data_IF_654072768914
#
_entry.id   IF_654072768914
#
_cell.length_a   1.000
_cell.length_b   1.000
_cell.length_c   1.000
_cell.angle_alpha   90.00
_cell.angle_beta   90.00
_cell.angle_gamma   90.00
#
_symmetry.space_group_name_H-M   'P 1'
#
loop_
_entity.id
_entity.type
_entity.pdbx_description
1 polymer ?
#
# COMPACT_ATOMS: atom_id res chain seq x y z
N UNK A 1 -52.35 12.20 -39.33
CA UNK A 1 -52.38 13.16 -38.53
C UNK A 1 -53.25 12.73 -37.52
N UNK A 2 -53.27 12.71 -36.31
CA UNK A 2 -52.74 12.71 -35.40
C UNK A 2 -52.53 11.26 -34.39
N UNK A 3 -51.17 11.26 -33.85
CA UNK A 3 -50.19 11.61 -33.27
C UNK A 3 -50.18 11.34 -31.71
N UNK A 4 -49.72 11.01 -30.44
CA UNK A 4 -49.70 11.34 -29.27
C UNK A 4 -49.71 10.67 -28.22
N UNK A 5 -49.44 9.41 -27.76
CA UNK A 5 -49.21 8.65 -26.23
C UNK A 5 -49.45 9.52 -25.05
N UNK A 6 -50.51 9.73 -24.25
CA UNK A 6 -50.30 10.06 -22.59
C UNK A 6 -50.09 9.47 -21.60
N UNK A 7 -48.31 9.85 -21.90
CA UNK A 7 -47.70 9.25 -20.96
C UNK A 7 -48.47 10.10 -19.21
N UNK A 8 -48.60 9.46 -18.07
CA UNK A 8 -49.22 9.67 -16.68
C UNK A 8 -47.69 10.03 -15.99
N UNK A 9 -47.07 11.56 -15.58
CA UNK A 9 -45.82 12.12 -15.17
C UNK A 9 -46.01 11.69 -13.43
N UNK A 10 -45.27 10.68 -13.16
CA UNK A 10 -45.42 10.76 -11.59
C UNK A 10 -44.37 11.21 -10.96
N UNK A 11 -44.85 12.67 -10.52
CA UNK A 11 -44.09 13.61 -9.41
C UNK A 11 -43.08 12.45 -8.48
N UNK A 12 -42.16 12.28 -9.18
CA UNK A 12 -40.84 11.85 -7.98
C UNK A 12 -40.72 13.84 -6.78
N UNK A 13 -41.26 13.01 -6.20
CA UNK A 13 -41.02 14.45 -4.51
C UNK A 13 -39.78 14.19 -4.34
N UNK A 14 -39.10 15.17 -4.53
CA UNK A 14 -37.48 15.64 -4.27
C UNK A 14 -37.69 15.50 -2.68
N UNK A 15 -36.62 14.15 -2.19
CA UNK A 15 -36.57 14.21 -0.96
C UNK A 15 -35.89 15.58 -0.33
N UNK A 16 -35.80 16.09 0.51
CA UNK A 16 -35.59 17.90 0.96
C UNK A 16 -33.64 17.50 0.75
N UNK A 17 -33.29 18.94 0.11
CA UNK A 17 -31.95 19.11 -0.11
C UNK A 17 -32.34 19.82 1.44
N UNK A 18 -32.01 19.74 2.45
CA UNK A 18 -31.68 20.84 3.64
C UNK A 18 -30.79 21.73 3.00
N UNK A 19 -31.05 23.49 2.45
CA UNK A 19 -31.04 24.22 2.14
C UNK A 19 -29.17 24.41 3.34
N UNK A 20 -28.12 23.94 3.18
CA UNK A 20 -27.42 24.41 3.92
C UNK A 20 -26.90 25.79 4.15
N UNK A 21 -26.97 26.15 5.68
CA UNK A 21 -26.05 27.49 6.58
C UNK A 21 -24.88 27.61 5.63
N UNK A 22 -24.11 28.86 5.85
CA UNK A 22 -23.01 29.45 5.70
C UNK A 22 -21.85 28.59 5.13
N UNK A 23 -21.36 28.13 4.37
CA UNK A 23 -20.43 26.88 4.17
C UNK A 23 -19.23 27.69 4.18
N UNK A 24 -18.36 26.93 5.62
CA UNK A 24 -17.02 27.02 5.92
C UNK A 24 -16.15 27.06 4.37
N UNK A 25 -15.07 27.88 4.48
CA UNK A 25 -14.32 28.22 3.24
C UNK A 25 -13.70 26.81 3.14
N UNK A 26 -13.52 26.03 2.44
CA UNK A 26 -12.88 24.53 2.09
C UNK A 26 -11.19 24.88 2.33
N UNK A 27 -10.78 24.04 3.57
CA UNK A 27 -9.73 24.15 3.87
C UNK A 27 -8.50 23.09 2.98
N UNK A 28 -7.72 23.19 2.65
CA UNK A 28 -6.88 22.21 1.68
C UNK A 28 -6.35 20.94 2.92
N UNK A 29 -6.51 19.79 2.46
CA UNK A 29 -6.15 18.32 3.32
C UNK A 29 -4.50 19.29 3.91
N UNK A 30 -3.61 19.82 2.69
CA UNK A 30 -2.17 19.62 3.34
C UNK A 30 -2.11 20.78 4.18
N UNK A 31 -3.04 21.62 4.17
CA UNK A 31 -3.28 22.88 4.91
C UNK A 31 -3.47 22.15 6.51
N UNK A 32 -4.41 21.62 6.40
CA UNK A 32 -5.29 21.04 7.84
C UNK A 32 -4.23 19.85 8.27
N UNK A 33 -3.22 19.22 7.59
CA UNK A 33 -2.09 18.47 7.87
C UNK A 33 -0.80 19.17 8.38
N UNK A 34 -0.87 20.84 7.91
CA UNK A 34 0.71 20.99 8.24
C UNK A 34 1.76 21.15 7.71
N UNK A 35 1.15 20.35 6.33
CA UNK A 35 1.90 19.77 5.32
C UNK A 35 2.37 20.90 4.10
N UNK A 36 3.35 21.16 3.82
CA UNK A 36 3.62 21.90 2.46
C UNK A 36 3.27 21.06 1.41
N UNK A 37 3.88 20.03 1.49
CA UNK A 37 2.97 18.99 0.19
C UNK A 37 2.10 18.48 -0.43
N UNK A 38 1.53 18.83 -1.48
CA UNK A 38 0.26 18.27 -2.16
C UNK A 38 -0.38 16.99 -1.55
N UNK A 39 -0.64 16.93 -0.44
CA UNK A 39 -1.67 15.62 0.00
C UNK A 39 -3.04 14.78 -0.76
N UNK A 40 -3.90 16.03 -1.72
CA UNK A 40 -4.59 16.16 -1.96
C UNK A 40 -4.42 15.42 -3.42
N UNK A 41 -3.53 15.84 -3.83
CA UNK A 41 -2.47 15.57 -5.55
C UNK A 41 -2.12 14.04 -5.12
N UNK A 42 -1.35 13.83 -4.05
CA UNK A 42 -0.62 12.51 -3.69
C UNK A 42 -1.67 11.31 -3.29
N UNK A 43 -2.82 11.48 -2.98
CA UNK A 43 -4.02 10.77 -3.03
C UNK A 43 -4.52 10.26 -4.72
N UNK A 44 -4.28 11.46 -5.39
CA UNK A 44 -4.88 11.42 -6.66
C UNK A 44 -4.29 10.11 -7.27
N UNK A 45 -2.87 10.26 -7.08
CA UNK A 45 -1.69 9.62 -7.81
C UNK A 45 -1.93 7.98 -7.29
N UNK A 46 -2.08 7.98 -5.70
CA UNK A 46 -2.25 6.47 -5.10
C UNK A 46 -3.19 5.58 -6.02
N UNK A 47 -4.27 6.62 -6.09
CA UNK A 47 -5.55 5.92 -6.67
C UNK A 47 -5.07 5.60 -8.20
N UNK A 48 -4.55 6.30 -8.73
CA UNK A 48 -4.48 6.22 -10.34
C UNK A 48 -3.06 5.07 -11.38
N UNK A 49 -2.23 5.24 -9.74
CA UNK A 49 -1.26 3.92 -9.87
C UNK A 49 -1.64 2.57 -9.46
N UNK A 50 -2.83 2.69 -9.38
CA UNK A 50 -3.55 1.21 -9.48
C UNK A 50 -2.36 0.49 -8.00
N UNK A 51 -1.71 0.64 -7.29
CA UNK A 51 -0.88 -0.08 -5.95
C UNK A 51 -1.28 -0.91 -5.12
N UNK A 52 -3.01 -0.64 -5.25
CA UNK A 52 -3.99 -1.01 -3.99
C UNK A 52 -5.14 -1.05 -4.52
N UNK A 53 -5.93 -1.94 -4.86
CA UNK A 53 -7.79 -1.98 -4.24
C UNK A 53 -8.50 -0.98 -4.01
N UNK A 54 -7.84 -0.24 -2.75
CA UNK A 54 -8.34 0.82 -2.14
C UNK A 54 -7.31 1.66 -1.22
N UNK A 55 -7.59 2.79 -1.41
CA UNK A 55 -6.14 3.83 -0.51
C UNK A 55 -7.05 4.42 0.42
N UNK A 56 -6.49 4.37 1.74
CA UNK A 56 -6.74 4.41 2.84
C UNK A 56 -6.61 5.87 3.17
N UNK A 57 -7.57 6.51 4.09
CA UNK A 57 -7.64 8.28 3.78
C UNK A 57 -6.45 8.32 4.44
N UNK A 58 -5.94 8.31 5.82
CA UNK A 58 -4.35 8.91 6.01
C UNK A 58 -3.49 8.50 5.21
N UNK A 59 -3.58 7.39 4.44
CA UNK A 59 -2.41 7.02 3.64
C UNK A 59 -1.32 8.57 2.23
N UNK A 60 -2.07 9.15 2.22
CA UNK A 60 -1.81 10.19 0.95
C UNK A 60 -0.93 11.12 2.20
N UNK A 61 -1.79 11.66 3.61
CA UNK A 61 -1.05 12.84 4.33
C UNK A 61 0.07 11.70 4.97
N UNK A 62 0.04 10.44 5.51
CA UNK A 62 1.47 9.84 5.97
C UNK A 62 2.32 9.97 4.92
N UNK A 63 2.29 9.47 3.35
CA UNK A 63 3.25 9.66 2.04
C UNK A 63 4.13 11.13 2.19
N UNK A 64 2.86 11.87 2.27
CA UNK A 64 3.11 13.45 2.01
C UNK A 64 3.85 13.99 3.15
N UNK A 65 3.96 13.28 4.59
CA UNK A 65 4.58 13.98 5.50
C UNK A 65 6.00 13.35 5.75
N UNK A 66 6.34 11.70 4.84
CA UNK A 66 7.82 11.12 4.67
C UNK A 66 8.23 11.68 3.85
N UNK A 67 7.28 12.27 2.93
CA UNK A 67 8.22 13.00 1.26
C UNK A 67 8.90 14.47 1.80
N UNK A 68 7.60 15.17 2.60
CA UNK A 68 8.60 16.57 3.33
C UNK A 68 9.41 16.26 3.94
N UNK A 69 9.43 15.65 5.23
CA UNK A 69 10.72 14.80 5.69
C UNK A 69 12.25 14.72 4.99
N UNK A 70 11.90 14.31 4.25
CA UNK A 70 13.07 13.36 3.11
C UNK A 70 13.42 14.88 1.81
N UNK A 71 12.47 15.68 1.80
CA UNK A 71 12.75 16.59 0.91
C UNK A 71 13.34 17.86 2.31
N UNK A 72 12.81 17.93 3.09
CA UNK A 72 13.79 19.20 4.03
C UNK A 72 14.96 17.98 4.46
N UNK A 73 15.43 17.15 4.87
CA UNK A 73 16.33 16.78 4.78
C UNK A 73 17.26 16.55 4.04
N UNK A 74 17.38 16.40 2.71
CA UNK A 74 17.69 17.07 1.37
C UNK A 74 18.01 18.60 1.35
N UNK A 75 16.81 19.53 1.73
CA UNK A 75 16.95 20.35 1.52
C UNK A 75 17.63 21.22 2.61
N UNK A 76 17.91 21.01 3.99
CA UNK A 76 18.90 20.73 4.66
C UNK A 76 20.33 20.93 4.04
N UNK A 77 20.42 19.97 3.31
CA UNK A 77 21.64 19.10 3.03
C UNK A 77 22.08 20.36 1.28
N UNK A 78 21.04 20.57 1.07
CA UNK A 78 21.12 21.50 -0.35
C UNK A 78 21.32 22.88 -0.08
N UNK A 79 20.88 23.33 1.19
CA UNK A 79 20.67 25.59 1.63
C UNK A 79 21.80 25.57 1.36
N UNK A 80 22.95 24.68 1.63
CA UNK A 80 24.36 24.74 1.01
C UNK A 80 24.95 25.35 -0.32
N UNK A 81 23.58 24.83 -1.37
CA UNK A 81 24.26 24.20 -3.07
C UNK A 81 22.86 24.23 -3.57
N UNK A 82 23.59 25.77 -4.60
CA UNK A 82 22.54 26.26 -5.58
C UNK A 82 21.61 25.57 -6.33
N UNK A 83 20.64 26.67 -6.63
CA UNK A 83 19.28 26.35 -7.38
C UNK A 83 19.40 25.44 -8.28
N UNK A 84 20.65 24.92 -9.04
CA UNK A 84 20.50 23.92 -10.30
C UNK A 84 20.02 22.95 -9.92
N UNK A 85 19.97 22.39 -8.21
CA UNK A 85 19.76 20.80 -7.72
C UNK A 85 18.76 20.85 -7.94
N UNK A 86 17.87 21.92 -7.64
CA UNK A 86 16.46 21.28 -6.88
C UNK A 86 15.77 20.46 -8.21
N UNK A 87 15.86 20.43 -9.79
CA UNK A 87 15.56 19.40 -10.72
C UNK A 87 16.08 17.78 -10.02
N UNK A 88 17.63 17.95 -10.06
CA UNK A 88 17.75 16.70 -10.00
C UNK A 88 17.19 15.94 -8.42
N UNK A 89 16.61 16.80 -7.63
CA UNK A 89 16.16 16.21 -6.13
C UNK A 89 14.32 15.98 -6.77
N UNK A 90 14.28 16.52 -7.55
CA UNK A 90 12.80 16.18 -7.78
C UNK A 90 12.92 14.28 -8.54
N UNK A 91 13.73 14.06 -9.23
CA UNK A 91 13.69 12.83 -9.81
C UNK A 91 14.14 11.90 -8.52
N UNK A 92 15.76 12.38 -8.01
CA UNK A 92 16.34 11.20 -6.89
C UNK A 92 15.08 11.01 -6.21
N UNK A 93 13.56 11.85 -5.63
CA UNK A 93 13.01 11.46 -4.85
C UNK A 93 11.53 10.78 -5.39
N UNK A 94 11.21 10.93 -6.55
CA UNK A 94 10.45 10.01 -7.42
C UNK A 94 11.21 8.57 -7.68
N UNK A 95 12.80 8.26 -7.80
CA UNK A 95 12.79 6.98 -8.14
C UNK A 95 13.11 6.27 -6.56
N UNK A 96 13.71 7.14 -5.40
CA UNK A 96 13.30 6.54 -4.22
C UNK A 96 12.00 5.98 -3.64
N UNK A 97 10.67 6.47 -4.24
CA UNK A 97 9.65 6.72 -4.20
C UNK A 97 9.19 4.86 -4.89
N UNK A 98 9.50 4.96 -5.65
CA UNK A 98 9.21 4.26 -6.60
C UNK A 98 10.34 2.66 -5.68
N UNK A 99 10.97 2.95 -5.08
CA UNK A 99 11.61 1.48 -5.02
C UNK A 99 11.24 0.97 -3.25
N UNK A 100 10.53 2.05 -2.68
CA UNK A 100 9.72 1.79 -1.75
C UNK A 100 8.99 0.95 -1.67
N UNK A 101 8.26 1.82 -2.66
CA UNK A 101 6.41 1.54 -2.97
C UNK A 101 6.54 -0.14 -4.17
N UNK A 102 7.86 -0.71 -4.52
CA UNK A 102 7.93 -1.97 -5.12
C UNK A 102 8.60 -3.07 -4.18
N UNK A 103 9.56 -2.66 -3.19
CA UNK A 103 10.18 -3.30 -2.04
C UNK A 103 8.46 -3.70 -1.15
N UNK A 104 7.64 -2.82 -0.93
CA UNK A 104 6.50 -3.07 0.11
C UNK A 104 5.55 -3.55 -0.78
N UNK A 105 5.51 -3.81 -2.15
CA UNK A 105 4.37 -4.37 -2.43
C UNK A 105 4.81 -5.75 -3.28
N UNK A 106 6.15 -6.06 -2.26
CA UNK A 106 6.62 -7.62 -2.06
C UNK A 106 6.44 -7.79 -2.01
N UNK A 107 7.00 -7.03 -0.26
CA UNK A 107 6.75 -7.66 1.20
C UNK A 107 4.97 -8.04 1.40
N UNK A 108 4.62 -7.51 0.81
CA UNK A 108 2.88 -7.21 0.83
C UNK A 108 2.06 -8.62 0.28
N UNK A 109 2.82 -8.70 -0.93
CA UNK A 109 2.51 -10.02 -1.43
C UNK A 109 3.24 -11.26 -1.02
N UNK A 110 3.77 -11.49 -0.55
CA UNK A 110 4.97 -12.05 0.34
C UNK A 110 4.04 -13.19 1.68
N UNK A 111 3.34 -11.65 2.16
CA UNK A 111 2.70 -11.36 3.32
C UNK A 111 0.62 -12.10 3.24
N UNK A 112 0.49 -12.32 1.74
CA UNK A 112 -0.90 -12.92 0.47
C UNK A 112 -1.61 -11.52 1.02
N UNK A 113 -1.07 -10.36 1.28
CA UNK A 113 -2.16 -8.96 1.19
C UNK A 113 -2.40 -8.30 0.00
N UNK A 114 -3.50 -8.28 -0.54
CA UNK A 114 -3.66 -7.24 -1.61
C UNK A 114 -3.38 -5.78 -1.17
N UNK A 115 -3.10 -5.16 -0.31
CA UNK A 115 -2.90 -3.84 0.46
C UNK A 115 -2.07 -4.03 1.25
N UNK A 116 -0.84 -2.64 0.92
CA UNK A 116 0.45 -2.34 1.88
C UNK A 116 -0.26 -1.30 3.06
N UNK A 117 0.18 -2.10 4.22
CA UNK A 117 -0.19 -1.79 5.25
C UNK A 117 1.22 -1.31 6.17
N UNK A 118 1.68 -0.74 7.00
CA UNK A 118 2.77 -0.16 7.72
C UNK A 118 3.79 -0.84 7.42
N UNK A 119 3.16 -2.72 8.38
CA UNK A 119 3.95 -3.34 8.54
C UNK A 119 4.98 -3.39 6.79
N UNK A 120 4.49 -3.80 6.02
CA UNK A 120 5.28 -4.14 4.66
C UNK A 120 6.03 -2.60 4.64
N UNK A 121 5.78 -1.99 4.87
CA UNK A 121 6.65 -0.57 4.58
C UNK A 121 8.28 -0.52 5.57
N UNK A 122 7.62 -1.00 6.95
CA UNK A 122 9.01 -1.51 7.61
C UNK A 122 9.37 -2.37 7.11
N UNK A 123 8.99 -3.58 6.75
CA UNK A 123 9.56 -5.05 6.03
C UNK A 123 10.57 -4.73 5.00
N UNK A 124 10.61 -3.68 4.23
CA UNK A 124 11.02 -3.21 2.83
C UNK A 124 12.02 -2.52 3.37
N UNK A 125 12.02 -1.35 4.09
CA UNK A 125 13.10 -0.26 4.70
C UNK A 125 14.02 -1.23 5.23
N UNK A 126 13.67 -2.06 6.50
CA UNK A 126 14.14 -2.94 7.30
C UNK A 126 15.36 -4.00 6.16
N UNK A 127 15.10 -4.37 5.94
CA UNK A 127 15.83 -5.61 4.64
C UNK A 127 16.71 -4.68 3.77
N UNK A 128 16.30 -3.53 3.79
CA UNK A 128 17.01 -2.73 2.84
C UNK A 128 18.01 -2.16 3.49
N UNK A 129 19.47 -1.99 2.98
CA UNK A 129 20.48 -1.93 3.88
C UNK A 129 20.68 -0.43 3.56
N UNK A 130 20.59 0.03 2.31
CA UNK A 130 20.53 1.52 1.77
C UNK A 130 19.40 2.46 2.03
N UNK A 131 18.27 2.29 2.38
CA UNK A 131 16.90 2.05 2.81
C UNK A 131 16.51 2.67 4.38
N UNK A 132 17.40 1.39 5.62
CA UNK A 132 17.81 1.25 6.42
C UNK A 132 18.37 2.04 7.43
N UNK A 133 20.01 2.11 6.50
CA UNK A 133 20.53 3.28 6.48
C UNK A 133 20.29 5.21 6.80
N UNK A 134 19.26 5.19 6.01
CA UNK A 134 18.51 6.52 5.28
C UNK A 134 17.24 6.74 6.41
N UNK A 135 17.01 5.66 6.68
CA UNK A 135 15.55 5.93 7.69
C UNK A 135 16.13 5.48 8.95
N UNK A 136 17.14 4.77 9.65
CA UNK A 136 17.87 4.82 10.84
C UNK A 136 16.85 4.79 11.97
N UNK A 137 16.99 6.70 12.02
CA UNK A 137 16.04 7.59 13.23
C UNK A 137 14.27 7.58 12.88
N UNK A 138 13.99 7.40 11.93
CA UNK A 138 12.53 7.25 11.18
C UNK A 138 11.75 6.27 12.02
N UNK A 139 10.86 6.55 12.82
CA UNK A 139 9.51 5.74 13.77
C UNK A 139 8.84 5.75 12.63
N UNK A 140 8.51 3.91 11.66
CA UNK A 140 7.47 3.75 11.41
C UNK A 140 5.96 3.58 12.37
N UNK A 141 5.08 4.47 12.67
CA UNK A 141 4.03 4.07 13.13
C UNK A 141 2.83 3.20 12.78
N UNK A 142 3.04 1.69 13.90
CA UNK A 142 2.29 0.58 13.20
C UNK A 142 3.19 0.00 12.55
N UNK A 143 4.39 -0.09 11.97
CA UNK A 143 4.96 -0.59 11.86
C UNK A 143 5.54 -2.25 12.26
N UNK A 144 5.75 -1.90 13.91
CA UNK A 144 6.24 -3.54 14.47
C UNK A 144 8.03 -3.64 14.36
N UNK A 145 8.28 -4.73 14.17
CA UNK A 145 9.88 -4.73 14.68
C UNK A 145 10.47 -5.93 13.61
N UNK A 146 11.42 -6.28 12.75
CA UNK A 146 11.95 -7.53 11.82
C UNK A 146 11.92 -8.19 13.11
N UNK A 147 11.41 -9.75 12.16
CA UNK A 147 11.57 -11.11 13.48
C UNK A 147 13.10 -11.25 13.75
N UNK A 148 13.45 -11.34 15.06
CA UNK A 148 14.56 -11.71 15.37
C UNK A 148 14.77 -11.79 16.48
N UNK A 149 15.45 -13.12 16.57
CA UNK A 149 15.47 -13.86 17.94
C UNK A 149 16.96 -14.09 18.62
N UNK A 150 17.60 -13.79 19.79
CA UNK A 150 18.50 -14.20 20.05
C UNK A 150 18.95 -14.80 20.33
N UNK A 151 20.37 -15.95 19.78
CA UNK A 151 20.69 -17.17 19.38
C UNK A 151 20.16 -17.70 21.06
N UNK A 152 20.65 -16.96 22.32
CA UNK A 152 20.87 -16.80 23.67
C UNK A 152 19.00 -17.44 24.20
N UNK A 153 17.99 -16.96 23.42
CA UNK A 153 16.59 -17.26 24.12
C UNK A 153 16.33 -18.74 23.07
N UNK A 154 17.34 -19.32 22.27
CA UNK A 154 16.79 -20.71 21.74
C UNK A 154 16.95 -20.86 22.69
N UNK A 155 15.90 -22.21 22.91
CA UNK A 155 15.83 -23.59 23.89
C UNK A 155 17.47 -24.14 23.17
N UNK A 156 18.20 -24.05 24.32
CA UNK A 156 19.50 -24.98 24.34
C UNK A 156 19.29 -26.80 24.16
N UNK A 157 19.71 -26.73 22.40
CA UNK A 157 19.41 -28.06 22.02
C UNK A 157 19.35 -29.55 22.59
N UNK A 158 18.53 -30.33 22.87
CA UNK A 158 18.22 -31.15 22.95
C UNK A 158 18.26 -31.76 21.02
N UNK A 159 18.90 -32.36 20.54
CA UNK A 159 19.80 -32.68 19.44
C UNK A 159 18.39 -34.15 18.61
N UNK A 160 18.52 -33.32 17.45
CA UNK A 160 17.60 -33.91 15.96
C UNK A 160 18.38 -33.51 15.10
N UNK A 161 18.36 -34.82 13.86
CA UNK A 161 19.02 -34.38 13.06
C UNK A 161 18.80 -33.66 11.74
N UNK A 162 19.74 -33.06 10.57
CA UNK A 162 19.35 -33.23 9.42
C UNK A 162 18.67 -34.25 8.47
N UNK A 163 17.46 -34.05 7.84
CA UNK A 163 17.89 -34.38 6.13
C UNK A 163 17.12 -33.11 5.14
N UNK A 164 18.36 -32.65 4.72
CA UNK A 164 17.81 -31.91 2.74
C UNK A 164 17.13 -33.08 2.19
N UNK A 165 16.20 -32.84 1.34
CA UNK A 165 16.38 -33.15 0.27
C UNK A 165 14.66 -32.73 -0.30
N UNK A 166 14.90 -32.02 -1.57
CA UNK A 166 13.34 -32.42 -2.43
C UNK A 166 13.37 -33.20 -3.42
N UNK A 167 12.45 -33.77 -3.88
CA UNK A 167 12.14 -33.68 -5.36
C UNK A 167 11.03 -33.59 -6.08
N UNK A 168 11.04 -33.11 -7.31
CA UNK A 168 9.91 -32.79 -8.47
C UNK A 168 8.35 -33.82 -8.25
N UNK A 169 7.62 -33.11 -8.78
CA UNK A 169 6.57 -33.60 -9.88
C UNK A 169 6.94 -35.11 -10.12
N UNK A 170 5.66 -36.40 -10.01
CA UNK A 170 5.27 -37.01 -10.81
C UNK A 170 3.60 -37.11 -10.88
N UNK A 171 3.32 -37.12 -12.21
CA UNK A 171 1.61 -38.06 -12.33
C UNK A 171 2.04 -39.35 -12.58
N UNK A 172 1.21 -40.08 -11.55
CA UNK A 172 0.51 -41.51 -12.05
C UNK A 172 -1.06 -41.57 -11.60
N UNK A 173 -1.79 -42.40 -12.29
CA UNK A 173 -2.00 -42.88 -13.49
C UNK A 173 -3.82 -42.87 -13.82
N UNK A 174 -4.33 -42.75 -14.94
CA UNK A 174 -5.59 -43.18 -15.63
C UNK A 174 -5.39 -45.20 -15.72
N UNK A 175 -6.23 -45.35 -15.26
CA UNK A 175 -6.85 -47.05 -15.72
C UNK A 175 -8.55 -46.99 -14.67
N UNK A 176 -9.38 -47.50 -14.57
CA UNK A 176 -10.41 -47.73 -16.20
C UNK A 176 -11.45 -48.40 -15.66
N UNK A 177 -12.61 -48.21 -16.26
CA UNK A 177 -14.10 -49.04 -16.54
C UNK A 177 -14.83 -49.16 -15.54
N UNK A 178 -16.05 -49.36 -15.54
CA UNK A 178 -17.46 -49.06 -14.75
C UNK A 178 -17.82 -51.03 -15.63
N UNK A 179 -18.83 -51.97 -14.95
CA UNK A 179 -20.11 -51.18 -14.63
C UNK A 179 -20.86 -52.14 -13.61
N UNK A 180 -21.53 -51.26 -13.57
CA UNK A 180 -23.26 -51.75 -12.73
C UNK A 180 -23.87 -53.31 -12.32
N UNK A 181 -24.41 -53.58 -10.98
CA UNK A 181 -25.22 -54.82 -10.97
C UNK A 181 -26.08 -53.78 -9.52
N UNK A 182 -27.27 -53.34 -9.64
CA UNK A 182 -28.60 -53.55 -9.32
C UNK A 182 -28.70 -54.78 -8.10
N UNK A 183 -29.44 -54.70 -7.02
CA UNK A 183 -30.48 -55.00 -6.50
C UNK A 183 -30.70 -54.66 -4.83
N UNK A 184 -31.90 -53.87 -4.74
CA UNK A 184 -32.83 -53.75 -4.14
C UNK A 184 -33.78 -53.25 -3.98
N UNK A 185 -34.93 -54.48 -4.51
CA UNK A 185 -36.59 -54.37 -4.17
C UNK A 185 -36.83 -55.44 -5.06
#
# INVERSE_FOLDING_TARGET
MDGGSGGGVKVKKAVGRKLGGPKKKPVSRSVKAGLQFPVGRIGRYLKKGRYAQRVGTGAPVYLAAVLEYLAAEARLLLFFSSPAAAAANSLIIAVLMMQVLELAGNAARDNKKNRIIPRHVLLAIRNDEELGKLLAGVTIAHGGVLPNINPVLLPKKTAEKSSSDKPAKKKVAAAAKSPKKQARS
#
